data_IF_067303377789
#
_entry.id   IF_067303377789
#
_cell.length_a   1.000
_cell.length_b   1.000
_cell.length_c   1.000
_cell.angle_alpha   90.00
_cell.angle_beta   90.00
_cell.angle_gamma   90.00
#
_symmetry.space_group_name_H-M   'P 1'
#
loop_
_entity.id
_entity.type
_entity.pdbx_description
1 polymer ?
#
# COMPACT_ATOMS: atom_id res chain seq x y z
N UNK A 1 28.01 -2.15 -26.79
CA UNK A 1 27.78 -0.36 -26.50
C UNK A 1 28.10 0.34 -25.08
N UNK A 2 28.96 0.24 -24.32
CA UNK A 2 28.97 0.34 -22.96
C UNK A 2 27.80 1.24 -21.89
N UNK A 3 27.01 1.22 -21.34
CA UNK A 3 26.34 2.13 -20.72
C UNK A 3 27.28 2.21 -19.25
N UNK A 4 28.25 3.25 -19.30
CA UNK A 4 28.95 3.31 -17.39
C UNK A 4 27.50 3.64 -16.38
N UNK A 5 27.65 3.42 -15.40
CA UNK A 5 26.80 3.73 -13.98
C UNK A 5 27.45 4.92 -13.82
N UNK A 6 27.27 5.94 -13.44
CA UNK A 6 27.54 7.04 -12.47
C UNK A 6 27.53 6.33 -10.69
N UNK A 7 28.57 6.22 -10.41
CA UNK A 7 28.34 5.99 -9.21
C UNK A 7 29.05 6.95 -8.50
N UNK A 8 28.20 8.48 -7.80
CA UNK A 8 28.43 9.37 -7.24
C UNK A 8 27.60 8.76 -5.86
N UNK A 9 28.70 8.25 -4.96
CA UNK A 9 28.66 8.50 -3.29
C UNK A 9 28.42 9.56 -3.03
N UNK A 10 27.75 10.17 -1.98
CA UNK A 10 27.22 11.27 -1.40
C UNK A 10 28.46 11.49 -0.11
N UNK A 11 29.74 11.56 -0.20
CA UNK A 11 30.63 11.26 0.67
C UNK A 11 30.65 12.87 1.10
N UNK A 12 30.32 13.76 1.81
CA UNK A 12 30.66 15.16 2.33
C UNK A 12 30.36 15.58 3.10
N UNK A 13 28.86 15.23 4.09
CA UNK A 13 28.39 16.20 5.22
C UNK A 13 28.75 16.12 6.47
N UNK A 14 28.63 14.23 6.35
CA UNK A 14 28.75 13.87 7.97
C UNK A 14 30.20 14.22 8.87
N UNK A 15 31.16 14.23 8.31
CA UNK A 15 32.35 14.69 8.36
C UNK A 15 32.58 16.19 9.00
N UNK A 16 31.75 16.82 8.54
CA UNK A 16 31.51 18.21 8.88
C UNK A 16 30.80 18.62 10.23
N UNK A 17 29.89 17.73 10.71
CA UNK A 17 29.65 17.87 12.38
C UNK A 17 30.53 17.41 13.20
N UNK A 18 31.31 15.79 12.60
CA UNK A 18 32.17 15.50 13.51
C UNK A 18 33.29 16.46 13.98
N UNK A 19 33.77 16.99 13.25
CA UNK A 19 35.00 17.99 12.81
C UNK A 19 34.64 19.33 13.33
N UNK A 20 33.49 19.86 13.25
CA UNK A 20 32.91 20.83 14.16
C UNK A 20 32.95 20.58 15.71
N UNK A 21 32.08 19.28 16.08
CA UNK A 21 32.44 18.71 17.20
C UNK A 21 33.62 18.32 18.28
N UNK A 22 34.50 18.19 17.12
CA UNK A 22 35.80 18.16 17.59
C UNK A 22 36.88 19.45 18.24
N UNK A 23 36.36 20.22 17.22
CA UNK A 23 37.02 21.55 17.27
C UNK A 23 35.97 22.18 18.21
N UNK A 24 35.08 22.21 18.58
CA UNK A 24 34.45 22.70 19.71
C UNK A 24 34.66 22.08 20.87
N UNK A 25 35.06 20.94 21.04
CA UNK A 25 35.69 19.82 22.35
C UNK A 25 36.57 20.27 22.91
N UNK A 26 38.16 20.70 21.65
CA UNK A 26 39.09 20.99 21.00
C UNK A 26 39.13 22.45 22.06
N UNK A 27 38.44 23.27 21.48
CA UNK A 27 37.81 24.78 22.41
C UNK A 27 37.69 24.97 23.53
N UNK A 28 36.86 24.25 24.15
CA UNK A 28 36.22 23.98 25.45
C UNK A 28 37.53 23.50 26.62
N UNK A 29 38.23 22.83 25.90
CA UNK A 29 39.19 22.34 26.78
C UNK A 29 40.46 23.18 27.01
N UNK A 30 41.09 24.18 26.19
CA UNK A 30 41.89 25.69 25.87
C UNK A 30 41.24 26.49 26.51
N UNK A 31 39.82 26.64 26.98
CA UNK A 31 39.51 27.18 28.02
C UNK A 31 38.83 27.27 28.93
N UNK A 32 38.85 26.32 29.36
CA UNK A 32 38.22 25.52 31.11
C UNK A 32 39.04 26.43 31.80
N UNK A 33 40.14 26.72 31.70
CA UNK A 33 40.73 27.28 32.89
C UNK A 33 40.80 28.89 32.11
N UNK A 34 40.83 29.84 31.53
CA UNK A 34 40.19 31.05 31.24
C UNK A 34 38.40 31.63 31.89
N UNK A 35 38.61 32.83 33.00
CA UNK A 35 37.41 33.12 33.50
C UNK A 35 36.90 34.21 32.59
N UNK A 36 37.54 34.87 31.17
CA UNK A 36 36.98 35.61 30.62
C UNK A 36 35.17 35.15 29.89
N UNK A 37 34.18 36.31 30.57
CA UNK A 37 33.23 35.96 30.10
C UNK A 37 32.72 35.86 29.01
N UNK A 38 33.50 37.21 27.98
CA UNK A 38 32.84 37.06 26.45
C UNK A 38 33.69 35.31 25.54
N UNK A 39 34.51 35.15 25.94
CA UNK A 39 34.90 33.80 25.54
C UNK A 39 33.74 32.90 25.41
N UNK A 40 33.27 32.59 27.34
CA UNK A 40 32.21 31.84 27.52
C UNK A 40 30.67 31.80 26.95
N UNK A 41 30.74 33.36 26.61
CA UNK A 41 29.29 33.53 25.93
C UNK A 41 29.78 33.24 24.33
N UNK A 42 30.30 33.18 23.61
CA UNK A 42 30.85 32.87 22.25
C UNK A 42 30.84 31.07 22.18
N UNK A 43 31.15 30.58 23.20
CA UNK A 43 31.48 29.21 22.81
C UNK A 43 29.95 28.51 23.03
N UNK A 44 29.16 29.24 24.28
CA UNK A 44 27.71 29.02 24.29
C UNK A 44 26.69 29.02 22.86
N UNK A 45 27.19 30.19 22.33
CA UNK A 45 26.51 30.41 20.80
C UNK A 45 27.01 29.80 19.79
N UNK A 46 27.98 29.26 19.67
CA UNK A 46 28.81 27.99 18.84
C UNK A 46 27.88 26.65 19.08
N UNK A 47 28.04 26.33 20.81
CA UNK A 47 27.67 24.91 20.90
C UNK A 47 25.64 25.37 20.62
N UNK A 48 25.14 26.32 20.74
CA UNK A 48 23.45 26.50 20.62
C UNK A 48 23.52 26.34 18.88
N UNK A 49 24.24 26.91 18.32
CA UNK A 49 24.31 27.29 16.40
C UNK A 49 24.63 25.75 16.26
N UNK A 50 25.43 24.77 16.48
CA UNK A 50 25.91 22.99 16.18
C UNK A 50 24.31 22.60 16.74
N UNK A 51 23.79 22.88 17.67
CA UNK A 51 23.34 22.03 18.15
C UNK A 51 21.62 22.17 17.15
N UNK A 52 21.81 23.18 17.01
CA UNK A 52 20.21 23.65 16.19
C UNK A 52 20.67 23.15 14.60
N UNK A 53 21.46 23.06 14.26
CA UNK A 53 22.20 22.23 13.11
C UNK A 53 21.84 20.90 13.28
N UNK A 54 22.80 20.09 14.15
CA UNK A 54 22.59 18.66 14.44
C UNK A 54 20.80 18.57 14.65
N UNK A 55 19.97 19.34 14.79
CA UNK A 55 18.39 19.30 15.19
C UNK A 55 17.95 19.09 13.33
N UNK A 56 17.94 20.14 13.27
CA UNK A 56 17.18 20.52 11.52
C UNK A 56 18.45 19.15 10.90
N UNK A 57 19.16 18.53 10.79
CA UNK A 57 19.67 17.43 10.07
C UNK A 57 18.97 16.15 10.77
N UNK A 58 19.04 15.88 11.93
CA UNK A 58 17.92 14.65 12.27
C UNK A 58 16.77 14.78 11.49
N UNK A 59 15.63 15.98 12.07
CA UNK A 59 14.28 16.12 11.29
C UNK A 59 14.21 15.78 10.06
N UNK A 60 15.34 16.52 9.12
CA UNK A 60 15.29 16.05 7.53
C UNK A 60 15.63 14.61 7.90
N UNK A 61 16.76 14.24 8.30
CA UNK A 61 17.07 12.26 7.80
C UNK A 61 15.61 11.86 8.29
N UNK A 62 14.85 11.69 9.75
CA UNK A 62 13.65 11.08 9.71
C UNK A 62 12.59 11.62 8.60
N UNK A 63 12.43 12.51 7.71
CA UNK A 63 11.95 12.81 6.73
C UNK A 63 11.78 12.00 5.96
N UNK A 64 13.40 11.94 5.50
CA UNK A 64 13.60 10.96 4.24
C UNK A 64 13.41 9.58 4.46
N UNK A 65 13.58 8.96 6.09
CA UNK A 65 13.31 7.43 6.28
C UNK A 65 11.93 7.19 6.21
N UNK A 66 11.35 8.39 6.35
CA UNK A 66 9.91 8.11 6.68
C UNK A 66 9.04 8.42 5.11
N UNK A 67 9.84 9.02 4.64
CA UNK A 67 9.53 9.14 2.72
C UNK A 67 9.90 7.99 1.87
N UNK A 68 11.38 7.21 2.23
CA UNK A 68 11.79 6.18 1.75
C UNK A 68 10.33 4.96 2.07
N UNK A 69 10.63 4.75 3.98
CA UNK A 69 9.78 3.79 4.20
C UNK A 69 8.14 3.80 3.84
N UNK A 70 7.36 5.02 2.67
CA UNK A 70 6.44 5.01 2.56
C UNK A 70 6.62 4.84 0.84
N UNK A 71 7.21 4.97 0.24
CA UNK A 71 7.52 4.25 -0.91
C UNK A 71 7.78 3.07 -1.13
N UNK A 72 8.73 2.20 -0.08
CA UNK A 72 8.61 1.00 -0.11
C UNK A 72 7.40 -0.01 0.54
N UNK A 73 6.47 0.64 1.46
CA UNK A 73 5.28 0.26 1.52
C UNK A 73 3.67 0.33 0.94
N UNK A 74 3.94 1.83 0.11
CA UNK A 74 2.66 1.90 -0.42
C UNK A 74 2.44 2.08 -2.20
N UNK A 75 1.75 1.57 -2.84
CA UNK A 75 0.99 1.92 -4.12
C UNK A 75 1.37 3.35 -4.61
N UNK A 76 2.42 3.89 -5.62
CA UNK A 76 2.08 5.29 -6.02
C UNK A 76 0.89 5.68 -6.60
N UNK A 77 -0.20 4.56 -7.27
CA UNK A 77 -1.12 5.34 -7.90
C UNK A 77 -2.20 5.47 -6.79
N UNK A 78 -2.44 4.31 -5.92
CA UNK A 78 -3.69 4.52 -5.29
C UNK A 78 -3.03 4.67 -3.97
N UNK A 79 -2.24 4.98 -3.15
CA UNK A 79 -1.78 5.26 -1.72
C UNK A 79 -2.42 4.05 -1.14
N UNK A 80 -2.64 2.81 -1.60
CA UNK A 80 -2.31 1.61 -0.66
C UNK A 80 -1.58 0.90 -0.24
N UNK A 81 -1.81 -0.09 0.44
CA UNK A 81 -0.18 -0.89 0.75
C UNK A 81 0.29 -1.81 -0.57
N UNK A 82 1.28 -1.77 -0.73
CA UNK A 82 1.94 -2.38 -2.11
C UNK A 82 1.51 -4.20 -1.65
N UNK A 83 2.19 -4.48 -2.54
CA UNK A 83 2.21 -6.10 -2.36
C UNK A 83 2.99 -6.66 -1.35
N UNK A 84 4.02 -6.04 -1.54
CA UNK A 84 5.34 -6.49 0.06
C UNK A 84 4.86 -6.01 0.75
N UNK A 85 4.17 -4.92 1.67
CA UNK A 85 3.94 -4.44 2.71
C UNK A 85 2.64 -5.54 3.16
N UNK A 86 1.83 -5.76 2.23
CA UNK A 86 0.33 -6.49 2.43
C UNK A 86 0.54 -7.92 3.13
N UNK A 87 1.69 -8.76 2.27
CA UNK A 87 2.12 -10.11 3.10
C UNK A 87 2.79 -9.85 3.72
N UNK A 88 3.68 -8.45 4.48
CA UNK A 88 4.55 -8.40 5.59
C UNK A 88 3.14 -8.53 7.16
N UNK A 89 2.15 -7.95 6.25
CA UNK A 89 1.09 -7.54 7.42
C UNK A 89 0.01 -9.20 7.81
N UNK A 90 0.52 -9.44 6.40
CA UNK A 90 -0.45 -11.20 6.94
C UNK A 90 0.50 -11.98 7.51
N UNK A 91 1.54 -12.07 7.16
CA UNK A 91 2.64 -12.79 8.00
C UNK A 91 2.58 -12.37 9.53
N UNK A 92 2.61 -11.62 9.78
CA UNK A 92 2.31 -10.63 11.25
C UNK A 92 1.19 -10.83 11.76
N UNK A 93 -0.19 -10.98 10.71
CA UNK A 93 -1.50 -11.86 11.32
C UNK A 93 -1.61 -13.16 11.52
N UNK A 94 -0.88 -13.87 10.56
CA UNK A 94 -0.85 -14.89 11.06
C UNK A 94 -0.11 -15.33 12.49
N UNK A 95 1.08 -15.52 12.51
CA UNK A 95 1.74 -15.00 14.00
C UNK A 95 0.90 -15.02 15.48
N UNK A 96 0.23 -13.67 14.75
CA UNK A 96 -0.76 -13.44 16.31
C UNK A 96 -1.80 -14.41 16.55
N UNK A 97 -1.80 -15.02 14.88
CA UNK A 97 -3.15 -16.04 15.32
C UNK A 97 -2.67 -17.22 16.21
N UNK A 98 -1.51 -17.41 15.41
CA UNK A 98 -1.12 -18.73 16.31
C UNK A 98 -0.47 -18.78 17.68
N UNK A 99 -0.47 -17.48 18.19
CA UNK A 99 0.51 -17.09 19.42
C UNK A 99 -0.96 -16.64 20.61
N UNK A 100 -1.94 -16.13 19.98
CA UNK A 100 -2.95 -15.38 20.59
C UNK A 100 -4.40 -16.30 20.19
N UNK A 101 -4.27 -17.27 19.38
CA UNK A 101 -5.80 -17.93 19.12
C UNK A 101 -6.28 -17.10 18.04
N UNK A 102 -6.04 -15.80 17.42
CA UNK A 102 -6.67 -15.29 16.67
C UNK A 102 -7.17 -15.44 15.48
N UNK A 103 -8.47 -15.23 15.03
CA UNK A 103 -8.87 -15.46 13.55
C UNK A 103 -8.89 -14.35 12.51
N UNK A 104 -8.93 -14.53 11.29
CA UNK A 104 -9.14 -13.47 10.35
C UNK A 104 -8.93 -13.78 9.22
N UNK A 105 -9.40 -13.47 7.69
CA UNK A 105 -9.86 -13.79 6.89
C UNK A 105 -8.73 -12.67 5.74
N UNK A 106 -8.22 -13.28 4.41
CA UNK A 106 -8.10 -12.59 3.26
C UNK A 106 -8.93 -12.45 2.29
N UNK A 107 -9.15 -11.70 1.60
CA UNK A 107 -10.44 -11.15 0.51
C UNK A 107 -9.07 -10.85 -0.74
N UNK A 108 -9.02 -11.66 -2.09
CA UNK A 108 -8.59 -11.07 -3.23
C UNK A 108 -10.05 -10.93 -3.69
N UNK A 109 -9.56 -9.31 -4.57
CA UNK A 109 -10.17 -8.83 -5.41
C UNK A 109 -9.37 -8.71 -6.90
N UNK A 110 -10.02 -9.00 -7.96
CA UNK A 110 -9.89 -8.89 -9.35
C UNK A 110 -10.59 -7.93 -10.26
N UNK A 111 -10.11 -6.81 -11.18
CA UNK A 111 -11.05 -5.74 -11.39
C UNK A 111 -11.87 -6.89 -12.96
N UNK A 112 -12.99 -6.80 -13.05
CA UNK A 112 -13.70 -7.69 -14.39
C UNK A 112 -13.19 -6.54 -15.32
N UNK A 113 -12.94 -6.88 -16.43
CA UNK A 113 -12.63 -6.44 -17.55
C UNK A 113 -12.08 -5.23 -17.98
N UNK A 114 -10.80 -5.02 -16.67
CA UNK A 114 -10.24 -3.53 -16.51
C UNK A 114 -9.40 -3.46 -17.84
N UNK A 115 -8.81 -4.24 -18.49
CA UNK A 115 -8.00 -4.75 -19.63
C UNK A 115 -8.92 -3.65 -20.93
N UNK A 116 -10.40 -3.97 -20.73
CA UNK A 116 -11.02 -3.60 -22.20
C UNK A 116 -11.00 -2.20 -21.84
N UNK A 117 -11.57 -1.86 -20.30
CA UNK A 117 -11.60 -0.02 -20.14
C UNK A 117 -10.18 0.74 -20.69
N UNK A 118 -8.88 -0.01 -20.41
CA UNK A 118 -7.85 0.46 -20.72
C UNK A 118 -7.58 0.73 -22.38
N UNK A 119 -8.51 -0.58 -23.16
CA UNK A 119 -8.05 -0.70 -24.96
C UNK A 119 -9.19 0.09 -25.39
N UNK A 120 -9.94 0.85 -24.64
CA UNK A 120 -11.08 1.84 -24.91
C UNK A 120 -10.70 3.01 -24.86
N UNK A 121 -10.65 3.28 -23.48
CA UNK A 121 -10.86 4.59 -22.91
C UNK A 121 -9.09 4.95 -22.53
N UNK A 122 -8.49 4.21 -22.60
CA UNK A 122 -7.16 4.60 -22.31
C UNK A 122 -6.42 4.67 -20.89
N UNK A 123 -5.03 4.42 -20.43
CA UNK A 123 -4.88 4.01 -19.66
C UNK A 123 -5.25 5.48 -18.13
N UNK A 124 -5.16 6.11 -18.66
CA UNK A 124 -5.46 7.21 -17.58
C UNK A 124 -7.08 7.32 -17.26
N UNK A 125 -8.23 5.89 -17.97
CA UNK A 125 -9.35 6.00 -17.25
C UNK A 125 -8.99 4.35 -16.54
N UNK A 126 -8.23 3.95 -16.93
CA UNK A 126 -7.86 2.64 -16.03
C UNK A 126 -7.59 3.11 -14.42
N UNK A 127 -6.41 3.93 -14.69
CA UNK A 127 -5.93 4.61 -13.72
C UNK A 127 -6.93 5.62 -12.71
N UNK A 128 -7.73 6.15 -13.53
CA UNK A 128 -9.55 6.65 -12.67
C UNK A 128 -10.04 5.68 -11.52
N UNK A 129 -10.16 4.19 -12.64
CA UNK A 129 -10.77 3.10 -11.93
C UNK A 129 -10.58 2.65 -11.21
N UNK A 130 -9.36 2.52 -11.14
CA UNK A 130 -7.94 1.78 -10.06
C UNK A 130 -7.96 2.82 -8.55
N UNK A 131 -7.90 3.99 -8.90
CA UNK A 131 -8.16 5.32 -7.86
C UNK A 131 -9.34 4.89 -7.02
N UNK A 132 -10.67 5.19 -7.58
CA UNK A 132 -12.00 5.12 -7.19
C UNK A 132 -12.28 3.72 -6.45
N UNK A 133 -11.63 2.52 -7.03
CA UNK A 133 -11.90 1.17 -6.20
C UNK A 133 -10.76 1.31 -5.01
N UNK A 134 -9.50 2.13 -5.18
CA UNK A 134 -8.84 1.93 -3.68
C UNK A 134 -9.49 2.93 -2.39
N UNK A 135 -9.90 4.04 -2.71
CA UNK A 135 -10.79 4.92 -2.09
C UNK A 135 -11.86 3.98 -1.84
N UNK A 136 -12.95 3.46 -2.06
CA UNK A 136 -14.10 2.87 -1.67
C UNK A 136 -13.56 1.71 -0.79
N UNK A 137 -12.71 0.80 -1.28
CA UNK A 137 -11.86 -0.53 -0.26
C UNK A 137 -11.04 0.35 0.85
N UNK A 138 -11.03 1.09 1.08
CA UNK A 138 -10.47 1.73 2.49
C UNK A 138 -11.60 2.65 2.97
N UNK A 139 -12.55 2.93 2.72
CA UNK A 139 -13.47 3.78 3.14
C UNK A 139 -14.91 2.35 3.45
N UNK A 140 -14.76 0.89 2.62
CA UNK A 140 -15.41 0.00 3.48
C UNK A 140 -14.54 -1.19 4.60
N UNK A 141 -13.59 -1.05 4.65
CA UNK A 141 -13.08 -1.36 6.07
C UNK A 141 -12.67 -0.47 7.34
N UNK A 142 -12.20 -1.34 8.13
CA UNK A 142 -12.14 -1.00 9.65
C UNK A 142 -10.71 -0.43 10.00
N UNK A 143 -10.54 0.45 10.17
CA UNK A 143 -8.96 1.10 10.83
C UNK A 143 -8.29 -0.40 11.45
N UNK A 144 -8.29 -1.15 11.82
CA UNK A 144 -7.49 -2.24 11.97
C UNK A 144 -7.24 -3.54 11.00
N UNK A 145 -7.93 -3.16 9.82
CA UNK A 145 -8.10 -3.96 8.45
C UNK A 145 -7.18 -3.50 7.79
N UNK A 146 -6.93 -3.91 6.68
CA UNK A 146 -5.35 -3.54 5.95
C UNK A 146 -6.29 -3.48 4.23
N UNK A 147 -6.17 -3.15 3.44
CA UNK A 147 -6.13 -2.88 1.94
C UNK A 147 -4.97 -2.58 0.75
N UNK A 148 -4.61 -3.34 0.37
CA UNK A 148 -3.23 -3.66 -0.28
C UNK A 148 -3.63 -3.88 -1.87
N UNK A 149 -2.79 -3.10 -3.02
CA UNK A 149 -2.93 -3.73 -4.59
C UNK A 149 -1.51 -4.12 -4.51
N UNK A 150 -1.88 -5.99 -5.18
CA UNK A 150 -1.08 -6.53 -5.59
C UNK A 150 -0.15 -6.33 -6.53
N UNK A 151 -0.57 -5.76 -7.61
CA UNK A 151 -0.53 -5.55 -9.18
C UNK A 151 -1.88 -5.67 -9.91
N UNK A 152 -1.40 -4.76 -10.49
CA UNK A 152 -2.23 -4.34 -12.14
C UNK A 152 -3.62 -3.99 -11.83
N UNK A 153 -4.51 -5.04 -11.44
CA UNK A 153 -6.19 -4.90 -11.60
C UNK A 153 -6.64 -5.45 -10.21
N UNK A 154 -5.76 -5.99 -9.16
CA UNK A 154 -5.53 -7.03 -8.36
C UNK A 154 -5.01 -6.33 -7.11
N UNK A 155 -6.44 -6.40 -6.22
CA UNK A 155 -6.39 -5.87 -4.85
C UNK A 155 -6.23 -6.74 -3.72
N UNK A 156 -6.04 -6.78 -2.71
CA UNK A 156 -6.15 -7.68 -1.44
C UNK A 156 -7.24 -6.90 -0.11
N UNK A 157 -7.81 -7.21 0.66
CA UNK A 157 -8.05 -6.70 1.89
C UNK A 157 -8.10 -8.02 3.11
N UNK A 158 -6.92 -7.63 4.00
CA UNK A 158 -6.88 -8.47 4.95
C UNK A 158 -8.01 -8.11 6.76
N UNK A 159 -8.60 -8.94 6.68
CA UNK A 159 -9.70 -8.58 8.14
C UNK A 159 -9.10 -9.36 9.21
N UNK A 160 -8.39 -8.48 10.05
CA UNK A 160 -8.27 -9.30 11.30
C UNK A 160 -9.32 -9.23 12.17
N UNK A 161 -8.93 -10.28 13.59
CA UNK A 161 -10.08 -10.18 14.43
C UNK A 161 -11.71 -10.16 13.77
N UNK A 162 -11.09 -11.27 13.01
CA UNK A 162 -13.16 -11.41 12.69
C UNK A 162 -13.05 -13.32 12.76
N UNK A 163 -14.00 -13.72 13.08
CA UNK A 163 -14.67 -15.12 12.69
C UNK A 163 -15.22 -15.12 11.29
N UNK A 164 -15.45 -16.48 10.80
CA UNK A 164 -15.67 -17.03 9.35
C UNK A 164 -17.29 -16.17 8.68
N UNK A 165 -18.35 -15.91 9.70
CA UNK A 165 -19.37 -15.74 9.89
C UNK A 165 -19.24 -14.26 9.41
N UNK A 166 -19.03 -13.43 10.46
CA UNK A 166 -18.78 -12.02 9.81
C UNK A 166 -17.60 -11.69 8.69
N UNK A 167 -16.29 -12.61 8.85
CA UNK A 167 -15.66 -12.46 7.60
C UNK A 167 -16.85 -12.26 5.97
N UNK A 168 -17.39 -13.63 5.77
CA UNK A 168 -18.06 -14.13 4.73
C UNK A 168 -19.01 -12.60 4.65
N UNK A 169 -19.93 -12.16 5.58
CA UNK A 169 -21.13 -11.09 5.57
C UNK A 169 -20.15 -9.91 4.85
N UNK A 170 -19.01 -9.39 5.61
CA UNK A 170 -18.16 -8.15 5.11
C UNK A 170 -17.71 -7.77 3.74
N UNK A 171 -17.27 -9.43 3.47
CA UNK A 171 -17.50 -9.62 2.17
C UNK A 171 -18.56 -9.01 0.77
N UNK A 172 -19.48 -10.03 1.45
CA UNK A 172 -20.37 -9.63 0.79
C UNK A 172 -20.85 -8.20 0.64
N UNK A 173 -20.41 -7.39 1.82
CA UNK A 173 -20.78 -6.37 1.73
C UNK A 173 -19.96 -5.32 0.74
N UNK A 174 -18.81 -5.77 1.19
CA UNK A 174 -17.73 -5.31 0.17
C UNK A 174 -18.09 -5.27 -1.46
N UNK A 175 -18.37 -6.22 -1.64
CA UNK A 175 -18.55 -6.60 -3.04
C UNK A 175 -19.61 -6.30 -3.80
N UNK A 176 -20.81 -6.19 -3.07
CA UNK A 176 -21.88 -5.64 -3.09
C UNK A 176 -22.22 -3.87 -3.60
N UNK A 177 -21.03 -3.53 -2.76
CA UNK A 177 -20.61 -1.49 -2.92
C UNK A 177 -19.65 -1.78 -3.83
N UNK A 178 -18.82 -2.66 -4.37
CA UNK A 178 -17.71 -1.75 -5.07
C UNK A 178 -18.80 -2.30 -6.66
N UNK A 179 -19.38 -3.47 -6.58
CA UNK A 179 -20.06 -3.59 -7.87
C UNK A 179 -21.53 -2.91 -8.57
N UNK A 180 -21.67 -1.99 -7.88
CA UNK A 180 -22.80 -0.84 -7.90
C UNK A 180 -21.66 0.70 -8.02
N UNK A 181 -20.56 0.64 -7.94
CA UNK A 181 -20.14 1.98 -8.11
C UNK A 181 -19.59 2.25 -9.67
N UNK A 182 -19.62 3.44 -9.85
CA UNK A 182 -19.10 3.86 -11.21
C UNK A 182 -17.67 4.94 -10.79
N UNK A 183 -16.60 4.47 -11.21
CA UNK A 183 -15.49 5.70 -11.96
C UNK A 183 -16.27 6.63 -12.95
N UNK A 184 -15.27 8.00 -12.61
CA UNK A 184 -15.81 9.32 -13.39
C UNK A 184 -14.38 9.47 -14.06
N UNK A 185 -14.53 9.43 -15.55
CA UNK A 185 -12.98 10.21 -16.42
C UNK A 185 -13.52 11.03 -17.46
N UNK A 186 -13.37 12.52 -16.97
CA UNK A 186 -14.04 13.68 -17.28
C UNK A 186 -15.49 13.46 -17.46
N UNK A 187 -16.32 13.39 -18.62
CA UNK A 187 -17.58 13.24 -18.61
C UNK A 187 -18.14 11.58 -18.56
N UNK A 188 -16.89 10.72 -18.77
CA UNK A 188 -17.51 9.24 -18.40
C UNK A 188 -17.49 8.72 -17.77
N UNK A 189 -18.40 7.61 -17.50
CA UNK A 189 -19.08 7.26 -16.46
C UNK A 189 -18.69 5.26 -16.82
N UNK A 190 -17.72 5.18 -15.54
CA UNK A 190 -17.08 4.19 -16.31
C UNK A 190 -17.88 3.24 -14.54
N UNK A 191 -18.64 1.84 -15.00
CA UNK A 191 -18.80 1.19 -14.27
C UNK A 191 -17.62 0.00 -13.38
N UNK A 192 -17.90 -0.30 -11.86
CA UNK A 192 -17.09 -1.06 -11.20
C UNK A 192 -17.43 -2.48 -11.42
N UNK A 193 -17.04 -3.22 -12.04
CA UNK A 193 -17.06 -4.68 -11.74
C UNK A 193 -15.89 -5.31 -11.35
N UNK A 194 -16.18 -6.12 -10.35
CA UNK A 194 -14.86 -7.48 -9.70
C UNK A 194 -15.45 -8.71 -9.01
N UNK A 195 -14.70 -9.37 -9.40
CA UNK A 195 -14.73 -10.53 -9.01
C UNK A 195 -13.61 -10.39 -7.39
N UNK A 196 -14.29 -11.29 -6.28
CA UNK A 196 -14.03 -11.94 -5.46
C UNK A 196 -13.33 -13.14 -4.62
N UNK A 197 -12.59 -13.44 -4.05
CA UNK A 197 -12.09 -14.68 -3.58
C UNK A 197 -12.13 -14.38 -2.03
N UNK A 198 -12.53 -15.40 -1.11
CA UNK A 198 -12.78 -15.01 0.24
C UNK A 198 -11.81 -16.57 1.02
N UNK A 199 -10.87 -16.56 1.73
CA UNK A 199 -10.28 -17.22 2.48
C UNK A 199 -10.06 -17.10 4.10
N UNK A 200 -10.81 -17.46 5.00
CA UNK A 200 -10.65 -17.49 6.54
C UNK A 200 -9.16 -18.06 6.88
N UNK A 201 -8.69 -17.44 7.83
CA UNK A 201 -6.89 -18.16 8.59
C UNK A 201 -7.09 -18.16 9.82
N UNK A 202 -6.85 -19.04 10.58
CA UNK A 202 -6.04 -19.22 12.20
C UNK A 202 -4.78 -19.71 12.17
N UNK A 203 -4.54 -19.59 13.04
CA UNK A 203 -3.24 -19.99 13.96
C UNK A 203 -2.61 -21.37 13.38
N UNK A 204 -3.42 -22.00 12.63
CA UNK A 204 -2.50 -23.45 11.99
C UNK A 204 -2.73 -23.19 10.47
N UNK A 205 -2.76 -22.22 9.69
CA UNK A 205 -2.70 -21.83 8.28
C UNK A 205 -1.20 -21.67 8.15
N UNK A 206 -0.65 -21.53 6.89
CA UNK A 206 0.48 -21.68 6.25
C UNK A 206 -0.16 -20.46 5.46
N UNK A 207 1.32 -19.20 5.10
CA UNK A 207 1.24 -18.11 4.24
C UNK A 207 0.92 -18.48 3.10
N UNK A 208 1.70 -19.50 2.15
CA UNK A 208 1.37 -19.99 0.91
C UNK A 208 0.32 -20.33 0.57
N UNK A 209 0.06 -21.55 1.60
CA UNK A 209 -1.43 -22.23 1.05
C UNK A 209 -2.99 -21.40 1.24
N UNK A 210 -2.83 -20.42 2.16
CA UNK A 210 -3.60 -19.30 2.31
C UNK A 210 -4.12 -18.75 1.04
N UNK A 211 -2.76 -18.11 0.65
CA UNK A 211 -3.02 -17.31 -0.36
C UNK A 211 -3.06 -18.00 -1.69
N UNK A 212 -2.78 -19.22 -1.95
CA UNK A 212 -3.40 -20.16 -3.16
C UNK A 212 -4.63 -20.43 -3.01
N UNK A 213 -5.39 -20.47 -1.73
CA UNK A 213 -6.51 -21.05 -1.73
C UNK A 213 -7.38 -19.90 -1.82
N UNK A 214 -7.38 -18.53 -1.45
CA UNK A 214 -7.74 -17.62 -1.91
C UNK A 214 -7.81 -16.82 -3.40
N UNK A 215 -6.57 -17.35 -4.00
CA UNK A 215 -6.56 -17.27 -5.28
C UNK A 215 -7.20 -17.88 -6.08
N UNK A 216 -7.80 -19.05 -6.08
CA UNK A 216 -8.17 -19.75 -6.32
C UNK A 216 -9.90 -20.05 -5.83
N UNK A 217 -10.38 -19.65 -5.11
CA UNK A 217 -11.29 -19.08 -4.84
C UNK A 217 -11.78 -17.73 -5.83
N UNK A 218 -11.50 -16.86 -5.93
CA UNK A 218 -11.29 -16.18 -6.75
C UNK A 218 -11.35 -16.09 -8.94
N UNK A 219 -10.25 -17.20 -8.34
CA UNK A 219 -10.42 -17.78 -10.39
C UNK A 219 -11.81 -18.64 -10.42
N UNK A 220 -12.39 -19.05 -9.41
CA UNK A 220 -13.25 -20.42 -9.81
C UNK A 220 -14.78 -18.83 -9.68
N UNK A 221 -15.10 -18.09 -8.67
CA UNK A 221 -16.22 -16.61 -9.20
C UNK A 221 -15.96 -15.89 -10.86
N UNK A 222 -14.60 -15.99 -10.79
CA UNK A 222 -14.35 -15.25 -11.96
C UNK A 222 -14.78 -16.01 -13.29
N UNK A 223 -14.60 -17.42 -13.28
CA UNK A 223 -15.45 -18.35 -14.29
C UNK A 223 -16.52 -18.27 -14.06
N UNK A 224 -17.38 -18.48 -13.42
CA UNK A 224 -18.77 -18.35 -13.53
C UNK A 224 -19.31 -16.82 -13.81
N UNK A 225 -18.85 -16.24 -13.47
CA UNK A 225 -19.22 -14.92 -13.89
C UNK A 225 -19.06 -15.02 -15.49
N UNK A 226 -17.75 -14.96 -15.83
CA UNK A 226 -17.96 -15.17 -17.78
C UNK A 226 -18.94 -16.08 -18.25
N UNK A 227 -18.80 -17.50 -17.41
CA UNK A 227 -19.70 -18.34 -18.67
C UNK A 227 -21.17 -18.04 -18.43
N UNK A 228 -21.55 -17.22 -16.76
CA UNK A 228 -23.44 -16.25 -16.64
C UNK A 228 -23.80 -15.85 -17.70
N UNK A 229 -22.23 -14.59 -18.14
CA UNK A 229 -22.58 -13.73 -19.10
C UNK A 229 -22.49 -14.31 -20.67
N UNK A 230 -21.81 -14.70 -21.01
CA UNK A 230 -22.05 -15.56 -22.23
C UNK A 230 -23.29 -16.53 -22.68
N UNK A 231 -23.84 -16.90 -21.74
CA UNK A 231 -25.24 -17.37 -21.70
C UNK A 231 -26.51 -16.80 -21.48
N UNK A 232 -26.07 -15.25 -20.95
CA UNK A 232 -27.14 -14.03 -21.01
C UNK A 232 -27.14 -13.62 -22.63
N UNK A 233 -25.92 -13.29 -23.21
CA UNK A 233 -26.30 -13.10 -24.84
C UNK A 233 -26.76 -14.09 -25.85
N UNK A 234 -26.24 -14.83 -25.25
CA UNK A 234 -26.75 -16.19 -26.43
C UNK A 234 -28.42 -16.33 -26.23
N UNK A 235 -28.70 -15.81 -25.37
CA UNK A 235 -30.72 -15.82 -25.31
C UNK A 235 -30.91 -14.65 -25.72
N UNK A 236 -30.76 -13.49 -25.94
CA UNK A 236 -31.01 -12.57 -26.29
C UNK A 236 -30.81 -11.95 -27.82
N UNK A 237 -29.90 -12.97 -28.63
CA UNK A 237 -29.89 -13.48 -29.55
C UNK A 237 -31.03 -14.25 -30.61
N UNK A 238 -31.69 -14.96 -30.01
CA UNK A 238 -33.03 -15.79 -30.23
C UNK A 238 -34.49 -15.49 -30.27
N UNK A 239 -34.61 -14.41 -29.96
CA UNK A 239 -35.76 -13.49 -30.06
C UNK A 239 -36.63 -13.07 -31.35
N UNK A 240 -35.66 -12.90 -32.20
CA UNK A 240 -35.92 -12.04 -33.51
C UNK A 240 -36.41 -12.79 -34.95
N UNK A 241 -36.60 -13.74 -34.84
CA UNK A 241 -36.80 -14.66 -35.87
C UNK A 241 -38.38 -15.16 -36.08
N UNK A 242 -39.12 -14.59 -35.42
CA UNK A 242 -40.23 -15.13 -35.69
C UNK A 242 -41.51 -13.84 -35.72
N UNK A 243 -41.69 -13.19 -37.08
CA UNK A 243 -43.03 -12.81 -37.23
C UNK A 243 -42.83 -11.98 -38.74
N UNK A 244 -42.87 -13.02 -39.45
CA UNK A 244 -43.51 -12.67 -41.13
C UNK A 244 -44.75 -13.60 -41.44
#
# INVERSE_FOLDING_TARGET
>A
MFWASPTTTPAGHDGDLVSAVSQLVTSLERTAGRRDPVVRDSLVQEMLALAANAQAKLVDQSRRISFLEQLAHSDELTGLHNRRAFLSELRQSLANARRYGETGAVIFVDLDHFKEINDVHGHAAGDAVLRQTASLLRDLVRETDLVGRLGGDEFAILLTRTNPENAFRRARIIERALNRAVATYGDIALPISASFGIETFTGRDDEAALLDRADQAMYRRKRERKGANENSTARDGHGDARIA
#
